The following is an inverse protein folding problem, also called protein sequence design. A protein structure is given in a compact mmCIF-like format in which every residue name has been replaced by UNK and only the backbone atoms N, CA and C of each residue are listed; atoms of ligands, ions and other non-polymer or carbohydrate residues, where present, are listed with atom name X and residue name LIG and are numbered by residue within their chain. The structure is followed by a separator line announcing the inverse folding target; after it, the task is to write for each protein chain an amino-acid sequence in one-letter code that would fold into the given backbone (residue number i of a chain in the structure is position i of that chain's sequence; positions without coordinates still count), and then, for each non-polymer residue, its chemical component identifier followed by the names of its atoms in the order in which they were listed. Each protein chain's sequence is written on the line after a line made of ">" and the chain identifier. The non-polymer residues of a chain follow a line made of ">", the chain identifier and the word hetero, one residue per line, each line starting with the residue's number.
data_IF_466896770543
#
_entry.id   IF_466896770543
#
_cell.length_a   1.000
_cell.length_b   1.000
_cell.length_c   1.000
_cell.angle_alpha   90.00
_cell.angle_beta   90.00
_cell.angle_gamma   90.00
#
_symmetry.space_group_name_H-M   'P 1'
#
loop_
_entity.id
_entity.type
_entity.pdbx_description
1 polymer ?
#
# COMPACT_ATOMS: atom_id res chain seq x y z
N UNK A 1 14.97 12.59 -80.46
CA UNK A 1 13.65 11.83 -79.45
C UNK A 1 14.08 10.41 -79.38
N UNK A 2 14.02 10.21 -78.27
CA UNK A 2 13.61 8.73 -77.42
C UNK A 2 13.88 9.45 -75.88
N UNK A 3 12.71 9.87 -75.68
CA UNK A 3 12.89 9.98 -73.88
C UNK A 3 12.55 8.64 -73.36
N UNK A 4 13.08 8.09 -72.50
CA UNK A 4 13.01 6.77 -71.75
C UNK A 4 12.88 7.37 -70.25
N UNK A 5 11.30 7.68 -69.85
CA UNK A 5 11.09 8.17 -68.67
C UNK A 5 11.01 6.58 -67.56
N UNK A 6 11.88 6.43 -67.00
CA UNK A 6 11.76 5.80 -65.53
C UNK A 6 11.36 6.41 -64.81
N UNK A 7 10.25 5.13 -64.15
CA UNK A 7 9.06 5.61 -63.48
C UNK A 7 9.77 5.72 -61.45
N UNK A 8 10.30 6.05 -60.46
CA UNK A 8 10.91 5.97 -59.06
C UNK A 8 9.47 5.66 -58.92
N UNK A 9 9.07 4.71 -58.19
CA UNK A 9 8.41 4.70 -57.25
C UNK A 9 9.03 4.25 -55.98
N UNK A 10 9.32 5.05 -55.36
CA UNK A 10 9.83 5.33 -53.95
C UNK A 10 8.50 4.48 -53.05
N UNK A 11 8.66 3.63 -52.71
CA UNK A 11 7.79 2.59 -51.96
C UNK A 11 8.53 3.73 -50.46
N UNK A 12 7.25 4.10 -49.66
CA UNK A 12 7.09 4.92 -48.23
C UNK A 12 8.14 3.77 -47.24
N UNK A 13 9.02 4.06 -46.68
CA UNK A 13 9.93 3.14 -45.95
C UNK A 13 9.17 3.02 -44.97
N UNK A 14 9.03 1.64 -44.66
CA UNK A 14 8.24 0.91 -43.60
C UNK A 14 8.93 1.41 -42.22
N UNK A 15 8.28 2.89 -41.73
CA UNK A 15 9.64 2.76 -40.36
C UNK A 15 8.90 2.11 -39.26
N UNK A 16 10.17 1.07 -38.94
CA UNK A 16 10.38 -0.24 -38.14
C UNK A 16 10.56 0.63 -36.74
N UNK A 17 9.33 0.22 -36.26
CA UNK A 17 9.22 0.78 -34.64
C UNK A 17 10.53 1.07 -34.07
N UNK A 18 11.01 2.00 -33.04
CA UNK A 18 12.09 1.81 -32.76
C UNK A 18 12.55 1.03 -31.56
N UNK A 19 13.82 0.35 -32.38
CA UNK A 19 14.38 -0.55 -32.08
C UNK A 19 14.99 -0.39 -30.73
N UNK A 20 14.65 -1.22 -29.54
CA UNK A 20 15.03 -0.68 -28.33
C UNK A 20 16.10 -1.51 -28.31
N UNK A 21 17.38 -0.67 -27.45
CA UNK A 21 18.98 -0.76 -27.91
C UNK A 21 18.72 -2.27 -26.92
N UNK A 22 19.47 -3.49 -27.20
CA UNK A 22 19.60 -4.41 -26.40
C UNK A 22 20.43 -4.22 -24.95
N UNK A 23 21.81 -3.30 -24.99
CA UNK A 23 22.18 -3.04 -24.08
C UNK A 23 21.08 -2.57 -22.78
N UNK A 24 20.63 -1.20 -23.31
CA UNK A 24 19.57 -0.66 -22.49
C UNK A 24 18.38 -1.71 -21.88
N UNK A 25 18.29 -2.88 -22.94
CA UNK A 25 17.19 -3.87 -22.32
C UNK A 25 17.82 -4.60 -21.27
N UNK A 26 18.94 -4.85 -21.62
CA UNK A 26 19.92 -5.64 -20.58
C UNK A 26 19.57 -4.96 -19.24
N UNK A 27 20.23 -3.60 -19.45
CA UNK A 27 20.44 -2.94 -18.04
C UNK A 27 19.01 -2.96 -17.54
N UNK A 28 18.10 -2.66 -18.04
CA UNK A 28 16.85 -2.54 -17.21
C UNK A 28 16.42 -4.08 -16.43
N UNK A 29 16.73 -4.89 -17.47
CA UNK A 29 16.35 -6.07 -16.72
C UNK A 29 16.92 -6.05 -15.47
N UNK A 30 18.37 -6.10 -15.39
CA UNK A 30 19.36 -6.26 -13.98
C UNK A 30 18.45 -5.39 -13.12
N UNK A 31 18.40 -4.21 -13.60
CA UNK A 31 17.02 -3.22 -12.29
C UNK A 31 16.22 -3.74 -11.72
N UNK A 32 15.26 -4.27 -12.57
CA UNK A 32 14.14 -4.86 -12.29
C UNK A 32 14.02 -6.27 -11.48
N UNK A 33 15.67 -6.91 -11.70
CA UNK A 33 15.74 -8.03 -10.85
C UNK A 33 16.24 -7.83 -9.25
N UNK A 34 17.27 -6.07 -9.48
CA UNK A 34 17.63 -5.78 -7.81
C UNK A 34 16.17 -5.71 -7.66
N UNK A 35 15.44 -4.90 -8.22
CA UNK A 35 14.32 -4.46 -7.49
C UNK A 35 13.31 -5.23 -6.59
N UNK A 36 12.89 -6.40 -7.81
CA UNK A 36 12.09 -7.37 -7.27
C UNK A 36 13.14 -8.32 -6.21
N UNK A 37 14.31 -8.46 -5.58
CA UNK A 37 15.18 -9.11 -5.00
C UNK A 37 15.26 -8.20 -3.54
N UNK A 38 14.76 -7.02 -3.89
CA UNK A 38 14.64 -5.96 -2.93
C UNK A 38 13.42 -5.76 -1.92
N UNK A 39 12.43 -6.30 -2.76
CA UNK A 39 10.73 -6.07 -1.99
C UNK A 39 10.87 -7.13 -2.04
N UNK A 40 11.46 -8.50 -2.44
CA UNK A 40 11.27 -9.99 -1.24
C UNK A 40 11.77 -9.68 -0.17
N UNK A 41 13.22 -9.24 0.06
CA UNK A 41 14.03 -8.94 1.35
C UNK A 41 13.19 -8.50 2.06
N UNK A 42 12.64 -7.24 1.61
CA UNK A 42 11.71 -6.24 2.27
C UNK A 42 10.43 -7.24 3.50
N UNK A 43 9.46 -7.68 2.21
CA UNK A 43 8.83 -8.96 2.70
C UNK A 43 8.71 -9.79 3.90
N UNK A 44 9.99 -10.01 3.77
CA UNK A 44 10.65 -11.23 4.84
C UNK A 44 11.19 -11.10 5.80
N UNK A 45 11.52 -9.58 6.15
CA UNK A 45 11.92 -8.78 7.23
C UNK A 45 10.55 -8.61 8.06
N UNK A 46 9.37 -8.12 7.14
CA UNK A 46 8.41 -7.97 7.41
C UNK A 46 7.81 -8.92 8.20
N UNK A 47 7.93 -10.04 7.85
CA UNK A 47 7.17 -11.45 8.33
C UNK A 47 8.25 -11.48 9.33
N UNK A 48 9.07 -11.30 9.71
CA UNK A 48 10.40 -11.48 10.30
C UNK A 48 9.86 -10.98 11.94
N UNK A 49 9.34 -9.80 11.63
CA UNK A 49 8.47 -8.97 12.54
C UNK A 49 7.73 -9.22 13.22
N UNK A 50 6.70 -9.43 12.02
CA UNK A 50 5.12 -9.86 12.40
C UNK A 50 5.49 -11.03 13.53
N UNK A 51 6.36 -12.55 13.23
CA UNK A 51 6.60 -13.11 14.09
C UNK A 51 6.83 -12.88 15.71
N UNK A 52 7.87 -11.93 15.54
CA UNK A 52 8.10 -11.60 17.07
C UNK A 52 7.10 -10.61 17.68
N UNK A 53 6.76 -9.69 17.18
CA UNK A 53 4.94 -9.29 17.37
C UNK A 53 4.65 -9.94 17.82
N UNK A 54 3.89 -11.36 17.51
CA UNK A 54 3.33 -12.31 17.86
C UNK A 54 3.74 -13.14 18.97
N UNK A 55 5.21 -13.34 19.16
CA UNK A 55 5.57 -13.97 19.71
C UNK A 55 5.44 -13.03 21.47
N UNK A 56 5.90 -11.62 21.54
CA UNK A 56 5.50 -10.79 22.55
C UNK A 56 4.00 -10.57 23.00
N UNK A 57 3.46 -10.83 21.81
CA UNK A 57 1.66 -10.77 22.29
C UNK A 57 1.44 -12.01 23.00
N UNK A 58 1.42 -12.80 22.89
CA UNK A 58 1.87 -14.04 23.60
C UNK A 58 2.12 -13.72 25.19
N UNK A 59 3.51 -13.85 24.87
CA UNK A 59 4.10 -13.70 26.35
C UNK A 59 3.26 -13.06 26.95
N UNK A 60 2.93 -11.46 26.64
CA UNK A 60 1.80 -10.49 27.14
C UNK A 60 0.84 -10.99 27.96
N UNK A 61 0.23 -11.85 26.85
CA UNK A 61 -1.15 -12.51 27.09
C UNK A 61 -1.21 -13.63 28.44
N UNK A 62 0.54 -14.45 28.47
CA UNK A 62 0.75 -14.87 29.35
C UNK A 62 0.59 -14.26 31.00
N UNK A 63 1.58 -13.22 30.72
CA UNK A 63 1.86 -12.65 31.97
C UNK A 63 0.27 -12.20 32.80
N UNK A 64 -0.42 -11.31 31.42
CA UNK A 64 -1.55 -11.40 32.15
C UNK A 64 -2.30 -12.32 32.49
N UNK A 65 -2.85 -13.41 32.22
CA UNK A 65 -3.71 -14.70 32.47
C UNK A 65 -2.95 -15.24 33.95
N UNK A 66 -1.52 -15.02 34.15
CA UNK A 66 -0.58 -15.20 35.51
C UNK A 66 -1.11 -14.42 36.56
N UNK A 67 -1.02 -13.17 36.13
CA UNK A 67 -1.45 -12.49 36.97
C UNK A 67 -2.78 -12.08 37.52
N UNK A 68 -3.99 -12.65 36.23
CA UNK A 68 -5.26 -12.92 36.77
C UNK A 68 -5.36 -13.84 37.31
N UNK A 69 -4.99 -15.14 37.46
CA UNK A 69 -4.99 -16.57 38.05
C UNK A 69 -4.54 -16.07 39.43
N UNK A 70 -3.85 -15.72 39.73
CA UNK A 70 -3.25 -15.36 41.44
C UNK A 70 -4.03 -14.32 41.85
N UNK A 71 -4.87 -12.93 41.24
CA UNK A 71 -5.61 -12.64 41.63
C UNK A 71 -6.74 -12.79 42.14
N UNK A 72 -6.94 -14.32 41.08
CA UNK A 72 -8.50 -15.21 41.31
C UNK A 72 -8.57 -16.02 42.91
N UNK A 73 -6.89 -16.43 42.51
CA UNK A 73 -6.42 -17.16 43.97
C UNK A 73 -6.44 -16.98 45.60
N UNK A 74 -6.60 -15.29 45.48
CA UNK A 74 -6.52 -14.78 46.37
C UNK A 74 -7.98 -14.17 46.91
N UNK A 75 -8.00 -14.41 48.58
CA UNK A 75 -9.34 -13.70 48.86
C UNK A 75 -9.53 -11.91 48.61
N UNK A 76 -8.95 -11.66 47.33
CA UNK A 76 -9.33 -9.94 46.50
C UNK A 76 -10.56 -10.19 45.63
N UNK A 77 -11.19 -9.12 46.52
CA UNK A 77 -12.06 -8.82 45.59
C UNK A 77 -12.04 -8.40 44.22
N UNK A 78 -12.43 -9.48 43.37
CA UNK A 78 -12.86 -9.89 42.02
C UNK A 78 -13.23 -8.38 41.18
N UNK A 79 -14.62 -8.00 41.78
CA UNK A 79 -15.29 -7.28 41.64
C UNK A 79 -14.31 -5.76 41.45
N UNK A 80 -12.97 -5.34 42.04
CA UNK A 80 -12.41 -4.18 41.51
C UNK A 80 -11.42 -4.70 40.37
N UNK A 81 -11.18 -5.76 40.00
CA UNK A 81 -9.89 -6.06 38.79
C UNK A 81 -10.76 -6.47 37.42
N UNK A 82 -11.91 -6.56 37.58
CA UNK A 82 -13.05 -6.85 36.36
C UNK A 82 -13.94 -5.36 35.63
N UNK A 83 -12.68 -4.42 35.87
CA UNK A 83 -13.60 -3.09 35.00
C UNK A 83 -13.21 -2.98 33.56
N UNK A 84 -13.57 -1.89 33.10
CA UNK A 84 -13.53 -1.22 31.66
C UNK A 84 -12.15 -1.61 31.35
N UNK A 85 -11.37 -1.01 32.07
CA UNK A 85 -9.54 -1.23 31.59
C UNK A 85 -9.62 -2.07 31.33
N UNK A 86 -9.19 -3.29 31.85
CA UNK A 86 -8.97 -4.54 31.91
C UNK A 86 -9.99 -5.65 30.68
N UNK A 87 -11.02 -4.99 30.40
CA UNK A 87 -11.51 -6.08 29.65
C UNK A 87 -10.90 -5.09 28.42
N UNK A 88 -11.43 -4.03 27.92
CA UNK A 88 -10.78 -3.24 26.83
C UNK A 88 -8.99 -3.70 26.83
N UNK A 89 -8.28 -3.42 27.20
CA UNK A 89 -7.07 -3.74 27.33
C UNK A 89 -6.74 -5.54 26.96
N UNK A 90 -7.80 -6.48 27.42
CA UNK A 90 -7.82 -7.84 26.93
C UNK A 90 -8.46 -8.01 25.86
N UNK A 91 -9.17 -7.38 25.38
CA UNK A 91 -10.07 -7.37 23.96
C UNK A 91 -8.85 -6.78 23.15
N UNK A 92 -8.34 -5.69 23.16
CA UNK A 92 -7.45 -4.98 22.22
C UNK A 92 -6.07 -5.79 22.35
N UNK A 93 -5.46 -6.49 23.07
CA UNK A 93 -5.02 -7.50 22.92
C UNK A 93 -5.30 -8.93 22.40
N UNK A 94 -6.37 -9.33 22.30
CA UNK A 94 -6.56 -10.44 21.13
C UNK A 94 -6.99 -9.92 20.12
N UNK A 95 -7.72 -9.02 19.64
CA UNK A 95 -7.59 -8.11 18.38
C UNK A 95 -6.04 -8.01 17.74
N UNK A 96 -5.27 -7.49 18.58
CA UNK A 96 -3.84 -7.35 18.10
C UNK A 96 -3.07 -8.65 17.68
N UNK A 97 -3.38 -9.97 18.61
CA UNK A 97 -2.84 -11.23 18.60
C UNK A 97 -3.68 -11.57 17.05
N UNK A 98 -4.87 -11.43 16.68
CA UNK A 98 -5.68 -11.56 15.92
C UNK A 98 -4.93 -11.04 14.01
N UNK A 99 -4.67 -10.27 14.56
CA UNK A 99 -3.68 -9.25 13.57
C UNK A 99 -2.82 -9.55 12.77
N UNK A 100 -2.12 -9.64 14.32
CA UNK A 100 -0.35 -10.40 13.63
C UNK A 100 -0.25 -11.76 12.93
N UNK A 101 -1.18 -12.62 13.40
CA UNK A 101 -1.31 -13.76 12.61
C UNK A 101 -1.79 -13.62 11.42
N UNK A 102 -3.29 -12.49 11.03
CA UNK A 102 -3.26 -12.79 9.64
C UNK A 102 -2.17 -11.76 8.94
N UNK A 103 -1.41 -11.06 9.34
CA UNK A 103 -0.22 -10.50 8.56
C UNK A 103 0.71 -11.51 8.41
N UNK A 104 1.05 -12.63 9.42
CA UNK A 104 2.40 -13.63 9.14
C UNK A 104 1.37 -14.55 7.94
N UNK A 105 0.29 -14.83 7.90
CA UNK A 105 -0.48 -15.80 7.12
C UNK A 105 -0.55 -15.25 5.54
N UNK A 106 -0.95 -13.76 5.61
CA UNK A 106 -0.56 -12.99 4.51
C UNK A 106 0.36 -13.23 4.06
N UNK A 107 1.26 -12.89 4.51
CA UNK A 107 2.98 -12.56 3.69
C UNK A 107 3.57 -13.75 3.06
N UNK A 108 2.59 -15.12 3.32
CA UNK A 108 3.02 -15.85 2.83
C UNK A 108 2.80 -15.76 0.93
N UNK A 109 3.93 -15.38 0.39
CA UNK A 109 4.07 -14.79 -0.97
C UNK A 109 3.77 -16.29 -1.81
N UNK A 110 2.48 -15.82 -2.34
CA UNK A 110 3.15 -17.38 -3.86
C UNK A 110 4.16 -16.69 -4.33
N UNK A 111 5.31 -17.82 -4.26
CA UNK A 111 5.97 -17.47 -5.40
C UNK A 111 6.45 -17.15 -6.48
N UNK A 112 6.89 -16.34 -7.39
CA UNK A 112 7.07 -16.03 -8.86
C UNK A 112 6.98 -17.40 -9.29
N UNK A 113 6.48 -17.27 -10.20
CA UNK A 113 6.54 -18.02 -12.27
C UNK A 113 7.62 -18.96 -11.77
N UNK A 114 7.44 -20.88 -11.25
CA UNK A 114 7.91 -21.72 -11.01
C UNK A 114 8.92 -21.41 -12.38
N UNK A 115 9.93 -22.79 -12.07
CA UNK A 115 10.65 -22.92 -13.72
C UNK A 115 10.04 -23.83 -14.40
N UNK A 116 8.95 -24.60 -13.37
CA UNK A 116 7.98 -25.78 -14.32
C UNK A 116 6.84 -24.54 -14.98
N UNK A 117 6.78 -23.70 -14.56
CA UNK A 117 5.74 -22.37 -15.54
C UNK A 117 6.13 -21.75 -16.16
N UNK A 118 7.86 -21.22 -16.41
CA UNK A 118 8.10 -20.69 -17.81
C UNK A 118 8.52 -22.41 -18.57
N UNK A 119 8.87 -23.05 -18.20
CA UNK A 119 9.23 -24.46 -18.97
C UNK A 119 7.63 -24.73 -19.82
N UNK A 120 6.47 -24.62 -19.34
CA UNK A 120 5.11 -24.53 -19.89
C UNK A 120 4.88 -23.48 -20.52
N UNK A 121 5.32 -22.59 -20.14
CA UNK A 121 4.70 -21.50 -20.96
C UNK A 121 5.96 -21.50 -22.55
N UNK A 122 7.30 -21.69 -22.10
CA UNK A 122 8.40 -21.61 -23.70
C UNK A 122 7.79 -23.14 -24.48
N UNK A 123 7.36 -23.93 -23.66
CA UNK A 123 6.53 -25.18 -24.79
C UNK A 123 5.38 -24.78 -25.42
N UNK A 124 4.55 -24.29 -24.52
CA UNK A 124 3.17 -24.03 -25.33
C UNK A 124 3.62 -22.66 -26.42
N UNK A 125 4.45 -21.72 -26.29
CA UNK A 125 4.56 -20.70 -27.50
C UNK A 125 5.54 -21.61 -28.72
N UNK A 126 6.07 -22.54 -28.11
CA UNK A 126 7.04 -23.34 -29.17
C UNK A 126 5.89 -24.11 -29.94
N UNK A 127 5.01 -25.08 -29.60
CA UNK A 127 4.38 -25.28 -29.95
C UNK A 127 2.64 -24.37 -31.29
N UNK A 128 2.71 -23.27 -30.36
CA UNK A 128 2.19 -22.12 -31.37
C UNK A 128 3.16 -21.54 -32.53
N UNK A 129 3.78 -22.07 -32.15
CA UNK A 129 5.59 -21.77 -33.13
C UNK A 129 5.38 -22.82 -34.18
N UNK A 130 4.97 -23.41 -33.94
CA UNK A 130 5.28 -24.84 -34.54
C UNK A 130 4.95 -24.20 -36.02
N UNK A 131 5.90 -24.57 -37.36
CA UNK A 131 5.26 -24.04 -38.82
C UNK A 131 4.19 -25.53 -39.28
N UNK A 132 3.03 -25.29 -38.64
CA UNK A 132 1.62 -26.00 -39.73
C UNK A 132 1.21 -25.03 -40.46
N UNK A 133 1.47 -25.10 -42.19
CA UNK A 133 1.57 -24.67 -43.08
C UNK A 133 1.26 -23.14 -43.67
N UNK A 134 2.54 -22.21 -43.37
CA UNK A 134 2.35 -21.15 -44.04
C UNK A 134 2.91 -21.29 -45.69
N UNK A 135 1.61 -21.99 -46.37
CA UNK A 135 2.09 -22.02 -47.74
C UNK A 135 0.48 -21.40 -48.15
N UNK A 136 -0.02 -19.65 -48.48
CA UNK A 136 -0.75 -19.68 -48.43
C UNK A 136 -1.97 -19.12 -47.74
N UNK A 137 -1.00 -17.88 -47.30
CA UNK A 137 -1.81 -17.21 -46.32
C UNK A 137 -0.99 -15.16 -46.62
N UNK A 138 -2.07 -14.64 -47.30
CA UNK A 138 -2.20 -13.22 -47.99
C UNK A 138 -1.41 -12.10 -47.32
N UNK A 139 -0.10 -11.44 -47.43
CA UNK A 139 0.76 -10.59 -47.13
C UNK A 139 0.04 -9.69 -46.33
N UNK A 140 -1.52 -9.87 -46.24
CA UNK A 140 -2.54 -8.36 -46.17
C UNK A 140 -3.04 -8.56 -44.46
N UNK A 141 -2.73 -9.12 -43.62
CA UNK A 141 -3.07 -9.30 -42.05
C UNK A 141 -1.90 -9.20 -40.83
N UNK A 142 -0.88 -7.67 -41.16
CA UNK A 142 -0.01 -7.13 -40.91
C UNK A 142 -0.73 -6.80 -39.51
N UNK A 143 -2.01 -7.17 -39.34
CA UNK A 143 -3.28 -6.38 -37.61
C UNK A 143 -3.41 -7.17 -37.09
N UNK A 144 -2.62 -8.54 -36.61
CA UNK A 144 -3.18 -9.08 -35.47
C UNK A 144 -1.56 -8.85 -35.04
N UNK A 145 -1.03 -7.80 -33.83
CA UNK A 145 -0.85 -7.69 -32.90
C UNK A 145 -0.63 -8.43 -32.01
N UNK A 146 -0.72 -10.17 -31.81
CA UNK A 146 -0.64 -10.75 -30.79
C UNK A 146 0.85 -9.83 -29.74
N UNK A 147 0.57 -9.74 -28.60
CA UNK A 147 2.07 -9.15 -27.96
C UNK A 147 2.88 -10.14 -27.80
N UNK A 148 4.30 -9.74 -28.14
CA UNK A 148 5.32 -10.91 -28.47
C UNK A 148 5.42 -11.37 -27.16
N UNK A 149 6.12 -12.93 -26.79
CA UNK A 149 6.01 -13.17 -25.73
C UNK A 149 7.05 -12.77 -24.65
N UNK A 150 8.09 -11.86 -25.11
CA UNK A 150 8.48 -10.49 -24.25
C UNK A 150 7.37 -9.61 -23.77
N UNK A 151 6.98 -9.02 -24.23
CA UNK A 151 5.89 -8.14 -23.99
C UNK A 151 4.33 -8.74 -22.81
N UNK A 152 4.69 -10.41 -22.80
CA UNK A 152 3.05 -11.22 -22.28
C UNK A 152 4.14 -11.23 -20.89
N UNK A 153 5.53 -11.57 -20.70
CA UNK A 153 6.40 -12.03 -19.74
C UNK A 153 6.49 -10.45 -18.60
N UNK A 154 6.93 -9.10 -19.97
CA UNK A 154 7.24 -8.05 -19.24
C UNK A 154 5.73 -7.88 -18.40
N UNK A 155 4.74 -7.71 -19.01
CA UNK A 155 3.31 -7.80 -18.29
C UNK A 155 2.91 -8.08 -17.38
N UNK A 156 3.09 -9.56 -16.93
CA UNK A 156 3.10 -10.86 -16.07
C UNK A 156 4.36 -10.36 -14.81
N UNK A 157 5.23 -9.70 -15.16
CA UNK A 157 6.20 -9.24 -13.88
C UNK A 157 6.08 -7.97 -13.50
N UNK A 158 5.05 -7.15 -14.48
CA UNK A 158 4.60 -5.47 -13.85
C UNK A 158 3.77 -5.77 -12.75
N UNK A 159 2.64 -7.06 -13.38
CA UNK A 159 1.47 -7.04 -12.51
C UNK A 159 1.75 -7.96 -10.84
N UNK A 160 3.01 -8.49 -10.89
CA UNK A 160 3.19 -9.31 -10.01
C UNK A 160 4.03 -8.22 -9.35
N UNK A 161 4.78 -7.68 -10.00
CA UNK A 161 5.21 -5.87 -8.74
C UNK A 161 4.12 -5.32 -8.36
N UNK A 162 3.27 -4.84 -9.09
CA UNK A 162 2.05 -4.64 -8.61
C UNK A 162 1.37 -5.34 -7.58
N UNK A 163 1.04 -6.11 -7.47
CA UNK A 163 0.64 -7.34 -6.42
C UNK A 163 1.43 -7.21 -5.20
N UNK A 164 2.65 -7.27 -5.11
CA UNK A 164 3.52 -7.57 -3.49
C UNK A 164 4.07 -6.22 -3.59
N UNK A 165 3.59 -4.66 -4.42
CA UNK A 165 3.60 -3.76 -3.88
C UNK A 165 2.40 -3.53 -2.64
N UNK A 166 1.26 -3.81 -3.22
CA UNK A 166 -0.13 -3.57 -2.49
C UNK A 166 -0.17 -4.49 -1.06
N UNK A 167 0.17 -5.59 -1.56
CA UNK A 167 0.51 -6.71 -0.17
C UNK A 167 1.40 -6.26 0.45
N UNK A 168 2.60 -5.26 0.61
CA UNK A 168 3.64 -4.79 1.08
C UNK A 168 2.90 -3.24 1.96
N UNK A 169 2.08 -2.73 1.59
CA UNK A 169 1.50 -1.47 2.15
C UNK A 169 0.54 -2.21 2.75
N UNK A 170 -0.12 -3.03 2.74
CA UNK A 170 -0.99 -3.47 3.44
C UNK A 170 -0.46 -4.18 4.79
N UNK A 171 0.38 -5.10 4.58
CA UNK A 171 1.18 -5.49 5.60
C UNK A 171 2.01 -4.87 6.66
N UNK A 172 2.26 -3.78 6.27
CA UNK A 172 3.37 -2.53 7.04
C UNK A 172 1.99 -1.64 7.51
N UNK A 173 0.85 -1.64 7.37
CA UNK A 173 -0.13 -0.94 7.72
C UNK A 173 -0.69 -1.88 9.14
N UNK A 174 -1.00 -3.12 8.85
CA UNK A 174 -1.62 -3.82 9.67
C UNK A 174 -0.52 -4.03 10.64
N UNK A 175 0.83 -4.04 10.01
CA UNK A 175 1.72 -4.50 11.49
C UNK A 175 2.03 -3.07 12.44
N UNK A 176 2.05 -1.61 11.91
CA UNK A 176 1.68 -0.65 12.72
C UNK A 176 0.72 -0.92 13.45
N UNK A 177 -0.70 -0.78 12.63
CA UNK A 177 -1.98 -0.75 13.57
C UNK A 177 -1.53 -1.81 15.06
N UNK A 178 -0.90 -2.98 14.67
CA UNK A 178 -1.24 -4.30 15.61
C UNK A 178 -0.08 -3.74 16.82
N UNK A 179 1.16 -3.08 16.42
CA UNK A 179 2.00 -2.81 17.28
C UNK A 179 1.15 -1.14 18.41
N UNK A 180 0.22 -0.51 17.65
CA UNK A 180 -0.10 0.61 18.47
C UNK A 180 -1.23 -0.30 19.18
N UNK A 181 -1.81 -1.11 18.92
CA UNK A 181 -2.94 -2.09 19.50
C UNK A 181 -2.37 -2.97 21.10
N UNK A 182 -1.54 -3.35 20.83
CA UNK A 182 -0.31 -3.84 21.82
C UNK A 182 -0.38 -2.54 23.20
N UNK A 183 0.21 -2.00 22.85
CA UNK A 183 0.94 -1.21 23.29
C UNK A 183 -0.55 0.00 24.35
N UNK A 184 -1.29 0.16 23.38
CA UNK A 184 -2.92 0.86 24.16
C UNK A 184 -3.39 -0.24 25.03
N UNK A 185 -3.34 -1.69 24.94
CA UNK A 185 -3.85 -3.01 25.59
C UNK A 185 -3.18 -2.93 26.66
N UNK A 186 -1.09 -2.52 26.58
CA UNK A 186 -0.49 -2.62 27.92
C UNK A 186 -1.26 -1.98 28.86
N UNK A 187 -1.04 -0.50 28.19
CA UNK A 187 -1.73 0.97 29.07
C UNK A 187 -3.02 0.41 29.83
N UNK A 188 -4.09 -0.02 29.07
CA UNK A 188 -5.22 0.10 29.46
C UNK A 188 -5.21 -1.09 30.67
N UNK A 189 -4.50 -2.28 30.20
CA UNK A 189 -4.76 -3.36 31.57
C UNK A 189 -3.97 -2.46 32.94
N UNK A 190 -2.45 -2.03 32.56
CA UNK A 190 -1.64 -1.16 33.87
C UNK A 190 -2.47 -0.87 34.53
N UNK A 191 -3.61 0.64 33.82
CA UNK A 191 -4.59 1.11 34.66
C UNK A 191 -6.15 0.63 35.13
N UNK A 192 -6.07 -0.48 34.53
CA UNK A 192 -7.15 -1.68 35.22
C UNK A 192 -6.21 -2.07 36.27
N UNK A 193 -5.44 -2.46 36.80
CA UNK A 193 -4.78 -2.76 37.82
C UNK A 193 -4.76 -1.50 38.81
N UNK A 194 -4.20 -0.72 38.44
CA UNK A 194 -4.14 0.41 39.42
C UNK A 194 -5.59 0.79 39.78
N UNK A 195 -6.73 0.93 39.26
CA UNK A 195 -7.84 1.54 39.19
C UNK A 195 -8.61 0.03 40.40
N UNK A 196 -8.31 -1.03 39.99
CA UNK A 196 -8.61 -1.69 40.93
C UNK A 196 -7.99 -2.10 42.10
N UNK A 197 -6.78 -1.64 42.45
CA UNK A 197 -6.05 -1.71 43.58
C UNK A 197 -6.02 -0.17 44.50
N UNK A 198 -6.28 0.77 43.35
CA UNK A 198 -7.04 2.22 44.31
C UNK A 198 -8.42 2.07 45.27
N UNK A 199 -9.16 0.73 44.57
CA UNK A 199 -10.64 0.60 44.67
C UNK A 199 -11.36 2.26 44.44
N UNK A 200 -11.90 2.38 43.38
CA UNK A 200 -11.92 3.12 42.59
C UNK A 200 -13.69 2.72 42.50
N UNK A 201 -14.41 4.02 42.68
CA UNK A 201 -16.30 4.27 42.30
C UNK A 201 -15.93 3.67 41.34
N UNK A 202 -17.23 3.08 40.61
CA UNK A 202 -17.52 2.30 39.64
C UNK A 202 -17.87 3.70 38.57
N UNK A 203 -18.20 5.20 39.42
CA UNK A 203 -18.15 6.33 38.00
C UNK A 203 -16.72 6.97 38.31
N UNK A 204 -16.13 6.74 39.50
CA UNK A 204 -14.62 7.27 38.58
C UNK A 204 -13.84 6.58 38.14
N UNK A 205 -14.16 5.31 37.95
CA UNK A 205 -13.47 4.13 36.57
C UNK A 205 -14.03 4.69 35.39
N UNK A 206 -15.10 5.49 35.39
CA UNK A 206 -15.96 5.10 33.83
C UNK A 206 -15.23 6.32 33.68
N UNK A 207 -15.14 7.42 34.16
CA UNK A 207 -14.61 8.76 34.06
C UNK A 207 -12.95 8.32 33.49
N UNK A 208 -12.32 7.85 34.57
CA UNK A 208 -10.94 8.11 33.87
C UNK A 208 -10.35 7.22 32.94
N UNK A 209 -11.55 5.93 32.90
CA UNK A 209 -11.52 5.58 31.44
C UNK A 209 -11.66 6.08 30.36
N UNK A 210 -12.81 7.16 30.28
CA UNK A 210 -12.58 8.25 28.85
C UNK A 210 -11.77 9.04 29.15
N UNK A 211 -11.35 9.42 30.06
CA UNK A 211 -10.01 10.21 29.69
C UNK A 211 -9.48 9.87 29.32
N UNK A 212 -8.66 8.28 29.42
CA UNK A 212 -7.93 7.66 29.06
C UNK A 212 -8.05 6.97 27.75
N UNK A 213 -9.23 6.96 27.19
CA UNK A 213 -9.52 6.21 26.06
C UNK A 213 -9.52 8.08 25.29
N UNK A 214 -10.05 8.87 25.22
CA UNK A 214 -9.61 10.17 24.80
C UNK A 214 -7.83 10.24 24.86
N UNK A 215 -7.35 10.32 25.31
CA UNK A 215 -5.77 10.64 25.29
C UNK A 215 -5.44 9.53 24.43
N UNK A 216 -5.49 8.23 25.04
CA UNK A 216 -4.79 6.99 23.47
C UNK A 216 -5.62 7.14 22.03
N UNK A 217 -6.63 7.65 21.94
CA UNK A 217 -7.00 8.17 20.54
C UNK A 217 -6.43 9.18 20.36
N UNK A 218 -6.03 10.91 20.62
CA UNK A 218 -5.51 11.31 20.75
C UNK A 218 -3.74 11.01 20.11
N UNK A 219 -3.32 10.05 20.88
CA UNK A 219 -1.79 9.36 20.70
C UNK A 219 -2.17 8.63 19.13
N UNK A 220 -2.74 7.87 19.39
CA UNK A 220 -3.17 7.32 18.25
C UNK A 220 -3.62 7.84 16.54
N UNK A 221 -4.24 8.76 16.58
CA UNK A 221 -4.44 9.96 15.91
C UNK A 221 -2.84 11.06 15.30
N UNK A 222 -2.17 11.21 16.49
CA UNK A 222 -0.67 11.39 15.80
C UNK A 222 0.04 10.91 15.69
N UNK A 223 0.17 9.49 15.94
CA UNK A 223 1.33 8.67 15.21
C UNK A 223 0.33 8.43 14.05
N UNK A 224 -1.00 8.16 13.73
CA UNK A 224 -1.08 7.93 12.27
C UNK A 224 -1.16 8.79 11.01
N UNK A 225 -0.79 10.16 12.11
CA UNK A 225 -0.38 11.67 11.46
C UNK A 225 1.10 11.76 10.98
N UNK A 226 1.63 11.31 12.10
CA UNK A 226 3.03 11.93 11.94
C UNK A 226 4.03 11.02 10.89
N UNK A 227 3.26 10.19 10.30
CA UNK A 227 3.91 9.40 8.78
C UNK A 227 3.88 10.19 7.86
N UNK A 228 3.34 11.59 7.42
CA UNK A 228 3.06 12.52 6.65
C UNK A 228 4.08 13.42 6.95
N UNK A 229 4.88 13.39 7.74
CA UNK A 229 5.86 14.61 8.05
C UNK A 229 7.52 14.64 7.41
N UNK A 230 7.66 13.29 6.70
CA UNK A 230 7.98 13.16 5.68
C UNK A 230 8.22 14.41 4.24
N UNK A 231 8.94 15.28 4.09
CA UNK A 231 8.43 15.85 3.08
C UNK A 231 8.10 14.83 1.55
N UNK A 232 6.93 15.27 0.69
CA UNK A 232 6.35 13.95 -0.25
C UNK A 232 7.48 14.38 -1.01
N UNK A 233 8.88 13.43 -1.13
CA UNK A 233 9.71 13.57 -2.33
C UNK A 233 8.85 13.51 -3.87
N UNK A 234 7.79 14.14 -3.89
CA UNK A 234 7.16 14.54 -5.52
C UNK A 234 7.79 15.07 -6.24
N UNK A 235 9.03 14.97 -5.98
CA UNK A 235 9.85 15.25 -7.51
C UNK A 235 9.36 15.72 -8.61
N UNK A 236 8.93 16.00 -9.58
CA UNK A 236 8.19 16.00 -10.57
C UNK A 236 9.29 16.07 -11.36
N UNK A 237 10.73 16.52 -11.24
CA UNK A 237 11.75 16.75 -11.88
C UNK A 237 13.16 15.17 -11.47
N UNK A 238 12.63 14.42 -10.85
CA UNK A 238 13.35 13.22 -10.61
C UNK A 238 12.65 11.98 -11.28
N UNK A 239 10.93 12.02 -11.74
CA UNK A 239 10.21 11.10 -12.47
C UNK A 239 10.36 11.26 -13.60
N UNK A 240 10.56 10.21 -14.74
CA UNK A 240 10.35 10.45 -16.13
C UNK A 240 9.07 10.82 -16.23
N UNK A 241 8.65 11.38 -17.65
CA UNK A 241 6.76 12.10 -17.96
C UNK A 241 6.33 10.65 -17.75
N UNK A 242 5.42 10.31 -17.10
CA UNK A 242 4.61 9.04 -16.80
C UNK A 242 5.03 7.96 -16.00
N UNK A 243 6.45 8.21 -15.31
CA UNK A 243 6.87 7.18 -14.39
C UNK A 243 7.15 7.76 -12.53
N UNK A 244 6.04 7.41 -12.12
CA UNK A 244 6.17 7.93 -10.43
C UNK A 244 6.51 7.09 -9.88
N UNK A 245 7.86 7.50 -9.52
CA UNK A 245 8.84 6.90 -7.99
C UNK A 245 7.78 7.36 -7.03
N UNK A 246 7.38 6.29 -6.23
CA UNK A 246 6.24 6.38 -5.47
C UNK A 246 6.80 6.05 -4.49
N UNK A 247 7.65 6.66 -2.67
CA UNK A 247 8.42 6.23 -1.79
C UNK A 247 7.24 5.22 -1.04
N UNK A 248 7.14 4.12 -1.52
CA UNK A 248 6.12 3.23 -0.50
C UNK A 248 4.79 4.17 -0.77
N UNK A 249 3.74 2.82 -1.26
CA UNK A 249 2.00 3.35 -0.98
C UNK A 249 1.95 4.14 0.12
N UNK A 250 1.33 5.74 -0.02
CA UNK A 250 1.10 6.44 1.04
C UNK A 250 -0.21 4.88 1.62
N UNK A 251 -0.82 5.74 3.24
CA UNK A 251 -1.35 4.72 3.93
C UNK A 251 -2.66 4.66 3.54
N UNK A 252 -3.21 5.50 2.71
CA UNK A 252 -4.56 5.88 2.21
C UNK A 252 -4.71 4.63 1.17
N UNK A 253 -2.99 4.85 0.33
CA UNK A 253 -3.21 3.52 -0.75
C UNK A 253 -2.90 2.12 0.01
N UNK A 254 -2.79 1.82 1.30
CA UNK A 254 -2.64 1.00 1.58
C UNK A 254 -3.83 0.39 2.30
N UNK A 255 -4.88 0.94 2.93
CA UNK A 255 -6.17 0.73 2.95
C UNK A 255 -7.42 0.96 1.49
N UNK A 256 -7.25 1.87 0.56
CA UNK A 256 -7.84 1.44 -0.67
C UNK A 256 -7.61 -0.14 -1.35
N UNK A 257 -6.26 -0.41 -0.96
CA UNK A 257 -5.73 -1.63 -1.52
C UNK A 257 -6.25 -2.71 -0.88
N UNK A 258 -6.66 -2.92 0.70
CA UNK A 258 -7.24 -3.26 1.50
C UNK A 258 -8.17 -3.54 1.46
N UNK A 259 -9.29 -2.14 0.60
CA UNK A 259 -10.54 -2.58 0.68
C UNK A 259 -10.94 -3.51 -0.86
N UNK A 260 -9.82 -2.82 -1.62
CA UNK A 260 -10.36 -3.45 -3.43
C UNK A 260 -9.81 -5.19 -2.82
N UNK A 261 -8.90 -5.55 -2.23
CA UNK A 261 -8.78 -7.11 -1.61
C UNK A 261 -9.65 -7.74 -0.99
N UNK A 262 -10.58 -6.73 -0.24
CA UNK A 262 -11.97 -7.28 0.29
C UNK A 262 -12.97 -7.54 -0.46
N UNK A 263 -13.30 -6.63 -2.04
CA UNK A 263 -14.12 -6.98 -2.51
C UNK A 263 -15.25 -5.86 -2.44
N UNK A 264 -14.57 -4.74 -1.66
CA UNK A 264 -15.47 -3.30 -1.67
C UNK A 264 -14.41 -2.22 -2.60
N UNK A 265 -14.84 -1.82 -3.59
CA UNK A 265 -14.33 -0.39 -4.76
C UNK A 265 -14.84 0.66 -3.59
N UNK A 266 -13.12 1.05 -3.30
CA UNK A 266 -13.19 2.69 -2.80
C UNK A 266 -14.40 3.13 -3.66
N UNK A 267 -15.42 4.00 -3.14
CA UNK A 267 -16.23 5.09 -3.52
C UNK A 267 -15.38 6.04 -4.47
N UNK A 268 -16.12 6.04 -5.35
CA UNK A 268 -15.43 7.28 -6.35
C UNK A 268 -15.68 8.64 -5.90
N UNK A 269 -15.82 9.20 -4.52
CA UNK A 269 -15.98 10.34 -3.81
C UNK A 269 -14.64 10.92 -3.16
N UNK A 270 -13.66 10.02 -2.86
CA UNK A 270 -12.13 10.31 -2.74
C UNK A 270 -11.54 10.42 -3.89
N UNK A 271 -11.77 10.70 -5.08
CA UNK A 271 -10.80 11.18 -6.05
C UNK A 271 -10.94 12.23 -6.58
N UNK A 272 -12.47 13.09 -5.80
CA UNK A 272 -12.28 14.43 -6.95
C UNK A 272 -12.19 15.73 -5.84
N UNK A 273 -11.00 15.37 -4.87
CA UNK A 273 -10.62 16.64 -4.16
C UNK A 273 -9.01 16.78 -4.40
N UNK A 274 -7.99 16.95 -5.34
CA UNK A 274 -7.39 17.94 -5.94
C UNK A 274 -7.88 19.30 -5.66
N UNK A 275 -7.18 20.25 -5.09
CA UNK A 275 -7.82 21.66 -5.46
C UNK A 275 -7.44 22.53 -6.89
N UNK A 276 -8.31 22.53 -7.45
CA UNK A 276 -7.75 23.68 -9.08
C UNK A 276 -7.16 24.24 -8.55
N UNK A 277 -5.94 24.19 -9.55
CA UNK A 277 -4.85 25.80 -9.05
C UNK A 277 -5.77 26.75 -9.82
N UNK A 278 -5.33 27.84 -8.92
CA UNK A 278 -6.53 29.37 -8.83
C UNK A 278 -5.41 29.64 -9.88
N UNK A 279 -5.49 30.04 -11.05
CA UNK A 279 -4.98 30.33 -11.98
C UNK A 279 -5.40 32.26 -12.35
N UNK A 280 -4.62 32.86 -11.33
CA UNK A 280 -4.53 34.31 -11.55
C UNK A 280 -3.96 35.02 -12.40
N UNK A 281 -4.78 35.61 -13.26
CA UNK A 281 -4.24 36.54 -14.41
C UNK A 281 -4.55 37.78 -14.30
N UNK A 282 -3.56 38.46 -14.36
CA UNK A 282 -3.17 40.15 -13.96
C UNK A 282 -3.07 40.42 -15.66
N UNK A 283 -4.06 41.34 -15.81
CA UNK A 283 -3.98 42.47 -16.97
C UNK A 283 -5.43 43.48 -16.68
N UNK A 284 -4.85 44.36 -16.93
CA UNK A 284 -5.69 45.54 -18.01
C UNK A 284 -7.40 46.24 -17.19
N UNK A 285 -7.94 47.16 -16.64
CA UNK A 285 -7.35 49.07 -16.76
C UNK A 285 -8.23 49.66 -17.34
N UNK A 286 -8.72 50.99 -17.08
CA UNK A 286 -9.46 51.54 -17.53
C UNK A 286 -11.11 51.50 -16.71
N UNK A 287 -11.59 52.82 -16.14
CA UNK A 287 -11.35 54.12 -15.72
C UNK A 287 -12.79 54.69 -15.84
N UNK A 288 -12.26 55.72 -14.49
CA UNK A 288 -13.40 56.79 -14.66
C UNK A 288 -14.49 56.25 -13.80
N UNK A 289 -14.89 56.87 -13.07
CA UNK A 289 -15.35 58.54 -12.47
C UNK A 289 -15.16 58.84 -11.31
N UNK A 290 -15.19 60.26 -10.84
CA UNK A 290 -15.49 60.86 -9.14
C UNK A 290 -17.36 60.53 -9.32
N UNK A 291 -17.09 60.33 -8.05
CA UNK A 291 -17.36 62.07 -6.76
C UNK A 291 -17.65 61.58 -5.79
N UNK A 292 -17.48 63.03 -5.12
CA UNK A 292 -17.27 63.04 -3.55
C UNK A 292 -18.36 63.67 -3.11
N UNK A 293 -18.43 63.21 -1.83
CA UNK A 293 -19.72 63.66 -0.64
C UNK A 293 -19.16 63.53 0.92
N UNK A 294 -18.42 64.36 1.71
CA UNK A 294 -18.95 65.19 2.65
C UNK A 294 -19.79 64.36 3.05
N UNK A 295 -20.24 64.50 4.56
CA UNK A 295 -19.77 65.29 5.54
C UNK A 295 -20.19 64.16 7.13
N UNK A 296 -19.67 64.55 7.77
CA UNK A 296 -19.70 64.44 9.39
C UNK A 296 -21.01 64.38 10.12
N UNK A 297 -21.15 63.70 11.01
CA UNK A 297 -22.09 63.67 12.77
C UNK A 297 -22.08 62.46 12.82
#
# INVERSE_FOLDING_TARGET
>A
MTEGSGNDQHAPDCESGPDIDPAVAATAREELRTTFTYQVERLREIDTKAIEILKANLVLIGIVVTGGSIVVQTEVDLGGFLNPFTLAGGLLLLVSTGLAAVTYTASDLRGGLSIADVDAMIAAERERGSPVDVEDRDADDAGSTTPGFDERLLRSYAEWIDYNARVTAVNDLLATVTVLLVFLAFVYVVAGVAVGAAGLSAAESWVSFAVLTVLGGGFTWIAAHMDHLGPETRHAAASFDGVQLSKGADRTEAWSSLLAMLGREPSAESAVKSPAAESSDPSEGTGEEKDGKRSDG
#
